data_IF_760119631703
#
_entry.id   IF_760119631703
#
_cell.length_a   1.000
_cell.length_b   1.000
_cell.length_c   1.000
_cell.angle_alpha   90.00
_cell.angle_beta   90.00
_cell.angle_gamma   90.00
#
_symmetry.space_group_name_H-M   'P 1'
#
loop_
_entity.id
_entity.type
_entity.pdbx_description
1 polymer ?
#
# COMPACT_ATOMS: atom_id res chain seq x y z
N UNK A 1 1.47 -36.03 -17.74
CA UNK A 1 2.00 -34.78 -17.46
C UNK A 1 1.22 -34.45 -16.46
N UNK A 2 1.97 -34.13 -15.11
CA UNK A 2 1.33 -33.98 -13.88
C UNK A 2 1.35 -32.12 -13.71
N UNK A 3 -0.11 -31.73 -13.34
CA UNK A 3 -0.10 -30.66 -13.28
C UNK A 3 -0.15 -30.54 -12.00
N UNK A 4 1.15 -29.97 -11.42
CA UNK A 4 0.99 -30.51 -10.06
C UNK A 4 0.27 -28.64 -9.78
N UNK A 5 -1.03 -29.42 -9.22
CA UNK A 5 -1.61 -27.98 -8.35
C UNK A 5 -0.55 -26.91 -7.59
N UNK A 6 -0.49 -26.10 -7.58
CA UNK A 6 0.13 -24.54 -7.00
C UNK A 6 -0.45 -25.15 -5.41
N UNK A 7 -0.35 -25.17 -4.50
CA UNK A 7 -1.32 -25.15 -2.96
C UNK A 7 -1.66 -23.50 -3.18
N UNK A 8 -2.75 -23.54 -3.76
CA UNK A 8 -3.01 -22.48 -2.93
C UNK A 8 -3.78 -21.60 -1.79
N UNK A 9 -2.61 -21.15 -1.15
CA UNK A 9 -3.10 -20.62 0.35
C UNK A 9 -4.23 -19.30 0.39
N UNK A 10 -4.77 -19.83 0.36
CA UNK A 10 -5.99 -18.49 0.13
C UNK A 10 -6.75 -18.62 2.45
N UNK A 11 -6.55 -16.85 2.74
CA UNK A 11 -6.91 -16.42 4.09
C UNK A 11 -7.99 -15.45 3.68
N UNK A 12 -9.42 -15.58 4.34
CA UNK A 12 -10.35 -14.83 4.37
C UNK A 12 -10.85 -14.21 5.58
N UNK A 13 -10.61 -12.36 5.30
CA UNK A 13 -10.08 -11.24 6.55
C UNK A 13 -11.61 -10.96 6.36
N UNK A 14 -12.43 -10.56 7.49
CA UNK A 14 -13.52 -10.04 7.98
C UNK A 14 -13.05 -8.80 8.99
N UNK A 15 -12.21 -7.37 8.41
CA UNK A 15 -12.12 -6.27 9.33
C UNK A 15 -12.66 -5.52 9.31
N UNK A 16 -12.41 -3.94 9.76
CA UNK A 16 -13.08 -2.68 9.84
C UNK A 16 -12.29 -2.03 8.82
N UNK A 17 -12.93 -1.24 8.22
CA UNK A 17 -12.22 -0.44 7.26
C UNK A 17 -11.05 0.73 8.09
N UNK A 18 -10.97 0.81 8.94
CA UNK A 18 -9.81 1.65 9.93
C UNK A 18 -8.94 0.39 10.02
N UNK A 19 -8.94 -1.34 9.98
CA UNK A 19 -8.08 -2.08 10.32
C UNK A 19 -6.94 -2.34 9.27
N UNK A 20 -8.19 -2.48 7.97
CA UNK A 20 -7.37 -2.27 6.47
C UNK A 20 -6.67 -1.42 6.29
N UNK A 21 -6.86 0.18 6.33
CA UNK A 21 -6.16 1.06 6.70
C UNK A 21 -5.07 0.86 7.05
N UNK A 22 -4.83 0.53 8.31
CA UNK A 22 -3.62 0.24 8.99
C UNK A 22 -2.97 -0.99 8.77
N UNK A 23 -3.60 -1.96 7.64
CA UNK A 23 -2.47 -2.97 7.40
C UNK A 23 -2.50 -2.34 6.10
N UNK A 24 -2.53 -2.00 5.37
CA UNK A 24 -2.12 -1.45 4.17
C UNK A 24 -0.82 -0.48 4.31
N UNK A 25 -1.08 0.45 5.23
CA UNK A 25 0.30 1.07 5.70
C UNK A 25 1.32 0.69 6.09
N UNK A 26 1.15 -0.53 7.10
CA UNK A 26 2.09 -0.76 7.71
C UNK A 26 2.94 -1.69 6.93
N UNK A 27 2.17 -2.42 5.90
CA UNK A 27 2.59 -3.32 4.52
C UNK A 27 3.67 -2.09 3.14
N UNK A 28 3.07 -1.07 3.23
CA UNK A 28 3.95 0.12 2.04
C UNK A 28 4.40 0.37 3.00
N UNK A 29 4.66 0.72 4.63
CA UNK A 29 6.26 1.01 4.99
C UNK A 29 6.94 -0.16 5.22
N UNK A 30 7.10 -1.45 5.25
CA UNK A 30 7.54 -2.11 5.12
C UNK A 30 8.49 -2.39 4.10
N UNK A 31 7.66 -2.18 2.98
CA UNK A 31 8.03 -2.23 1.19
C UNK A 31 9.28 -1.02 0.79
N UNK A 32 8.72 0.19 1.66
CA UNK A 32 9.24 1.38 1.31
C UNK A 32 10.91 1.29 1.93
N UNK A 33 10.87 0.32 2.92
CA UNK A 33 12.32 0.17 3.58
C UNK A 33 13.30 -0.97 3.95
N UNK A 34 12.17 -1.71 2.12
CA UNK A 34 12.86 -3.38 1.58
C UNK A 34 13.98 -3.08 0.60
N UNK A 35 14.91 -4.11 0.55
CA UNK A 35 15.25 -3.87 -0.77
C UNK A 35 14.38 -4.33 -1.71
N UNK A 36 14.79 -4.29 -3.08
CA UNK A 36 14.19 -4.67 -4.44
C UNK A 36 13.65 -6.08 -4.72
N UNK A 37 14.75 -6.57 -3.99
CA UNK A 37 14.55 -8.70 -4.05
C UNK A 37 13.46 -8.84 -3.04
N UNK A 38 13.28 -7.79 -1.87
CA UNK A 38 12.35 -8.32 -0.97
C UNK A 38 10.63 -7.58 -1.22
N UNK A 39 10.94 -6.47 -1.81
CA UNK A 39 10.00 -6.14 -2.65
C UNK A 39 9.23 -6.99 -3.36
N UNK A 40 9.79 -7.35 -4.89
CA UNK A 40 9.55 -8.56 -5.44
C UNK A 40 8.86 -9.71 -4.82
N UNK A 41 9.47 -10.02 -3.76
CA UNK A 41 8.90 -11.28 -2.95
C UNK A 41 7.40 -11.13 -2.04
N UNK A 42 7.51 -9.84 -1.47
CA UNK A 42 6.39 -9.44 -0.87
C UNK A 42 5.09 -9.18 -1.61
N UNK A 43 5.36 -8.89 -2.98
CA UNK A 43 4.29 -8.56 -4.22
C UNK A 43 4.13 -8.87 -4.93
N UNK A 44 4.90 -10.12 -4.96
CA UNK A 44 4.60 -11.06 -6.82
C UNK A 44 3.83 -11.21 -7.28
N UNK A 45 2.23 -10.95 -6.76
CA UNK A 45 0.71 -11.09 -6.90
C UNK A 45 0.02 -9.72 -7.25
N UNK A 46 0.94 -8.35 -6.93
CA UNK A 46 -0.01 -7.47 -6.91
C UNK A 46 -0.80 -7.15 -6.02
N UNK A 47 -0.94 -7.79 -4.78
CA UNK A 47 -1.19 -7.98 -3.31
C UNK A 47 -1.54 -6.44 -3.15
N UNK A 48 -0.81 -5.68 -2.51
CA UNK A 48 -0.94 -4.58 -2.38
C UNK A 48 -1.13 -3.62 -3.34
N UNK A 49 -1.43 -3.75 -4.73
CA UNK A 49 -1.96 -2.97 -5.35
C UNK A 49 -3.37 -3.26 -5.31
N UNK A 50 -3.30 -4.42 -5.60
CA UNK A 50 -5.43 -4.79 -5.61
C UNK A 50 -5.98 -4.08 -4.09
N UNK A 51 -4.83 -4.16 -2.81
CA UNK A 51 -5.52 -3.51 -2.02
C UNK A 51 -5.63 -2.07 -1.67
N UNK A 52 -4.38 -1.17 -2.63
CA UNK A 52 -4.31 -0.04 -3.30
C UNK A 52 -5.77 0.70 -3.10
N UNK A 53 -6.25 -0.35 -4.80
CA UNK A 53 -7.05 -0.11 -5.65
C UNK A 53 -8.21 -0.33 -5.00
N UNK A 54 -8.46 -0.92 -3.79
CA UNK A 54 -9.59 -1.07 -2.97
C UNK A 54 -9.98 -0.08 -1.93
N UNK A 55 -8.81 0.24 -1.46
CA UNK A 55 -9.11 1.74 -0.78
C UNK A 55 -9.10 2.62 -1.27
N UNK A 56 -8.40 3.04 -2.64
CA UNK A 56 -8.48 4.61 -3.32
C UNK A 56 -10.38 4.33 -4.12
N UNK A 57 -11.19 3.05 -4.26
CA UNK A 57 -12.73 2.82 -4.07
C UNK A 57 -13.39 3.64 -3.58
N UNK A 58 -12.78 2.63 -2.03
CA UNK A 58 -13.73 3.65 -0.89
C UNK A 58 -13.52 5.29 -0.40
N UNK A 59 -11.99 5.46 -0.63
CA UNK A 59 -11.80 7.09 -0.57
C UNK A 59 -12.55 7.33 -1.66
N UNK A 60 -12.94 7.43 -2.93
CA UNK A 60 -13.86 8.42 -4.01
C UNK A 60 -15.23 8.00 -3.60
N UNK A 61 -15.81 6.87 -2.96
CA UNK A 61 -17.18 6.95 -2.86
C UNK A 61 -17.36 7.51 -1.01
N UNK A 62 -16.10 8.21 -0.46
CA UNK A 62 -16.09 8.98 0.30
C UNK A 62 -16.01 10.55 0.16
N UNK A 63 -15.58 10.99 -1.43
CA UNK A 63 -15.50 12.04 -2.05
C UNK A 63 -14.04 12.68 -2.15
N UNK A 64 -13.16 11.86 -1.53
CA UNK A 64 -11.93 11.96 -1.37
C UNK A 64 -11.07 12.35 -2.39
N UNK A 65 -10.11 13.24 -3.03
CA UNK A 65 -9.37 12.78 -4.39
C UNK A 65 -8.05 12.08 -4.41
N UNK A 66 -8.37 11.03 -4.94
CA UNK A 66 -6.90 9.91 -4.68
C UNK A 66 -5.95 10.21 -5.15
N UNK A 67 -6.22 11.19 -6.29
CA UNK A 67 -5.24 11.65 -6.84
C UNK A 67 -3.93 12.69 -5.97
N UNK A 68 -5.20 12.96 -5.38
CA UNK A 68 -3.96 14.02 -4.30
C UNK A 68 -3.77 13.58 -3.22
N UNK A 69 -2.52 13.82 -3.40
CA UNK A 69 -1.60 13.08 -2.26
C UNK A 69 -2.19 13.51 -0.73
N UNK A 70 -2.07 14.53 -0.24
CA UNK A 70 -2.27 14.97 0.63
C UNK A 70 -4.01 14.08 1.48
N UNK A 71 -4.70 14.72 0.31
CA UNK A 71 -6.16 13.96 0.54
C UNK A 71 -6.12 12.22 0.95
N UNK A 72 -5.04 11.51 0.09
CA UNK A 72 -4.80 10.60 0.01
C UNK A 72 -4.47 9.95 1.54
N UNK A 73 -3.37 10.62 2.09
CA UNK A 73 -2.27 10.27 3.00
C UNK A 73 -2.78 10.32 4.12
N UNK A 74 -4.28 11.65 4.36
CA UNK A 74 -5.16 12.09 5.48
C UNK A 74 -6.49 10.86 5.44
N UNK A 75 -7.02 10.11 4.13
CA UNK A 75 -7.93 9.46 4.16
C UNK A 75 -7.37 7.96 5.02
N UNK A 76 -5.99 7.81 4.47
CA UNK A 76 -5.16 6.94 5.46
C UNK A 76 -5.08 6.96 6.54
N UNK A 77 -4.93 7.86 7.58
CA UNK A 77 -4.59 8.48 8.44
C UNK A 77 -3.10 8.35 8.63
N UNK A 78 -2.55 8.74 7.97
CA UNK A 78 -1.14 9.23 8.30
C UNK A 78 -0.66 10.06 8.77
N UNK A 79 -0.86 10.39 9.75
CA UNK A 79 0.08 11.61 11.03
C UNK A 79 0.42 12.62 10.53
N UNK A 80 1.90 11.88 10.29
CA UNK A 80 3.15 12.71 9.79
C UNK A 80 3.60 12.18 8.28
N UNK A 81 2.47 12.75 7.43
CA UNK A 81 2.97 12.38 6.03
C UNK A 81 4.26 13.18 5.68
N UNK A 82 5.60 13.53 5.17
CA UNK A 82 6.17 14.43 4.78
C UNK A 82 5.59 14.71 3.48
N UNK A 83 5.23 16.09 3.68
CA UNK A 83 4.76 16.69 2.36
C UNK A 83 5.48 16.72 1.14
N UNK A 84 4.41 16.50 -0.13
CA UNK A 84 5.47 16.46 -0.85
C UNK A 84 6.83 17.29 -1.24
N UNK A 85 6.76 18.76 -0.46
CA UNK A 85 8.43 18.83 -0.50
C UNK A 85 9.48 17.88 0.24
N UNK A 86 9.21 17.44 1.01
CA UNK A 86 10.32 16.81 1.61
C UNK A 86 10.54 14.97 0.85
N UNK A 87 9.39 14.54 0.11
CA UNK A 87 9.60 13.24 -0.47
C UNK A 87 10.91 13.91 -1.89
N UNK A 88 10.48 15.28 -2.08
CA UNK A 88 11.49 15.41 -3.54
C UNK A 88 13.16 15.93 -2.71
N UNK A 89 13.36 16.30 -1.37
CA UNK A 89 14.45 16.75 -1.18
C UNK A 89 15.47 15.65 -0.82
N UNK A 90 15.03 14.46 -0.16
CA UNK A 90 15.38 13.28 0.06
C UNK A 90 16.33 12.92 -1.35
N UNK A 91 15.43 12.76 -2.59
CA UNK A 91 16.18 12.23 -3.72
C UNK A 91 16.70 13.46 -4.35
N UNK A 92 17.14 14.33 -3.70
CA UNK A 92 18.43 15.12 -4.26
C UNK A 92 19.58 15.56 -3.85
N UNK A 93 19.79 14.05 -2.27
CA UNK A 93 20.80 14.85 -1.35
C UNK A 93 22.22 13.92 -2.08
N UNK A 94 23.00 14.44 -2.10
CA UNK A 94 24.44 13.26 -2.54
C UNK A 94 24.92 12.36 -1.35
N UNK A 95 25.27 11.31 -1.55
CA UNK A 95 25.37 10.03 -1.12
C UNK A 95 26.94 10.99 0.19
#
# INVERSE_FOLDING_TARGET
MLLKRRDDHAIELTISLAQLKTLYRALFSRLHAADADEFDALDEDDMLMTLQRFLQHRAAEAGVDVANHSAWDEFLGFRNAPGCQQRFTDRDRPA
#
